data_IF_726729790677
#
_entry.id   IF_726729790677
#
_cell.length_a   1.000
_cell.length_b   1.000
_cell.length_c   1.000
_cell.angle_alpha   90.00
_cell.angle_beta   90.00
_cell.angle_gamma   90.00
#
_symmetry.space_group_name_H-M   'P 1'
#
loop_
_entity.id
_entity.type
_entity.pdbx_description
1 polymer ?
#
# COMPACT_ATOMS: atom_id res chain seq x y z
N UNK A 1 12.90 -0.83 -17.93
CA UNK A 1 11.15 -0.98 -17.69
C UNK A 1 10.37 -1.72 -18.50
N UNK A 2 8.93 -1.86 -18.22
CA UNK A 2 8.33 -2.42 -19.19
C UNK A 2 7.34 -1.52 -20.38
N UNK A 3 7.57 -1.63 -21.76
CA UNK A 3 6.59 -1.06 -22.51
C UNK A 3 4.74 -1.22 -22.25
N UNK A 4 3.83 -0.27 -22.42
CA UNK A 4 2.40 -0.52 -22.89
C UNK A 4 2.25 -1.73 -23.62
N UNK A 5 3.01 -2.29 -24.68
CA UNK A 5 2.95 -3.58 -25.73
C UNK A 5 3.21 -4.41 -24.33
N UNK A 6 4.25 -4.40 -23.63
CA UNK A 6 4.60 -5.66 -23.19
C UNK A 6 3.68 -6.18 -21.72
N UNK A 7 3.03 -4.92 -21.40
CA UNK A 7 2.28 -4.90 -20.42
C UNK A 7 0.89 -5.65 -20.40
N UNK A 8 0.30 -4.64 -21.60
CA UNK A 8 -0.71 -5.37 -22.45
C UNK A 8 -0.87 -7.36 -22.58
N UNK A 9 0.57 -7.37 -23.17
CA UNK A 9 1.14 -9.01 -23.93
C UNK A 9 0.90 -10.05 -21.90
N UNK A 10 1.80 -9.00 -21.13
CA UNK A 10 1.54 -10.15 -19.80
C UNK A 10 -0.06 -10.06 -19.71
N UNK A 11 -0.49 -9.21 -19.86
CA UNK A 11 -2.12 -9.19 -18.84
C UNK A 11 -3.34 -10.23 -19.48
N UNK A 12 -2.49 -10.04 -21.40
CA UNK A 12 -3.46 -11.18 -21.82
C UNK A 12 -3.19 -12.51 -21.77
N UNK A 13 -2.29 -12.97 -21.60
CA UNK A 13 -1.86 -13.85 -20.87
C UNK A 13 -2.57 -14.72 -19.41
N UNK A 14 -2.08 -14.00 -18.62
CA UNK A 14 -3.54 -13.46 -16.99
C UNK A 14 -4.69 -13.65 -17.75
N UNK A 15 -5.64 -13.60 -18.84
CA UNK A 15 -6.81 -13.03 -18.91
C UNK A 15 -7.10 -12.24 -18.42
N UNK A 16 -6.49 -11.18 -18.31
CA UNK A 16 -7.41 -9.86 -17.32
C UNK A 16 -8.24 -9.24 -18.69
N UNK A 17 -8.82 -8.26 -18.15
CA UNK A 17 -9.76 -7.76 -18.79
C UNK A 17 -8.90 -6.16 -19.46
N UNK A 18 -8.14 -6.15 -20.56
CA UNK A 18 -7.29 -5.14 -20.59
C UNK A 18 -8.18 -4.06 -21.89
N UNK A 19 -9.31 -4.35 -22.19
CA UNK A 19 -9.99 -3.77 -22.49
C UNK A 19 -11.10 -2.51 -21.74
N UNK A 20 -11.48 -2.78 -20.67
CA UNK A 20 -11.61 -1.82 -19.74
C UNK A 20 -10.80 -0.38 -19.19
N UNK A 21 -9.66 -1.17 -19.27
CA UNK A 21 -8.25 0.02 -19.21
C UNK A 21 -8.35 0.55 -20.08
N UNK A 22 -8.21 0.43 -21.36
CA UNK A 22 -8.43 1.27 -22.52
C UNK A 22 -9.85 1.87 -22.28
N UNK A 23 -10.82 1.96 -22.22
CA UNK A 23 -11.94 2.43 -21.98
C UNK A 23 -11.93 3.85 -20.61
N UNK A 24 -11.23 3.08 -19.75
CA UNK A 24 -11.14 3.91 -18.60
C UNK A 24 -10.04 5.50 -19.19
N UNK A 25 -8.89 4.88 -19.85
CA UNK A 25 -7.77 5.78 -20.33
C UNK A 25 -8.87 6.83 -21.68
N UNK A 26 -9.74 6.56 -22.42
CA UNK A 26 -10.22 7.23 -23.19
C UNK A 26 -10.94 8.34 -22.85
N UNK A 27 -11.59 8.02 -21.55
CA UNK A 27 -12.58 8.88 -21.12
C UNK A 27 -11.95 10.15 -19.80
N UNK A 28 -10.90 9.84 -19.41
CA UNK A 28 -9.36 10.32 -19.35
C UNK A 28 -8.57 11.46 -20.14
N UNK A 29 -8.92 10.90 -21.29
CA UNK A 29 -7.74 11.53 -22.75
C UNK A 29 -9.15 13.05 -23.05
N UNK A 30 -10.06 12.98 -22.57
CA UNK A 30 -11.09 14.13 -22.97
C UNK A 30 -10.88 15.12 -21.92
N UNK A 31 -10.20 14.71 -20.74
CA UNK A 31 -9.89 15.62 -19.60
C UNK A 31 -8.73 16.36 -19.34
N UNK A 32 -7.57 15.82 -20.82
CA UNK A 32 -6.32 16.54 -21.01
C UNK A 32 -4.96 16.08 -20.71
N UNK A 33 -5.01 14.68 -19.73
CA UNK A 33 -4.07 14.43 -19.34
C UNK A 33 -2.65 13.61 -20.37
N UNK A 34 -1.77 13.09 -19.89
CA UNK A 34 -0.88 12.49 -20.14
C UNK A 34 -1.40 11.07 -20.50
N UNK A 35 -1.48 10.65 -22.03
CA UNK A 35 -2.76 9.39 -21.81
C UNK A 35 -1.41 8.13 -21.78
N UNK A 36 -0.43 8.16 -22.39
CA UNK A 36 0.65 6.98 -22.44
C UNK A 36 0.75 7.01 -21.41
N UNK A 37 1.54 7.89 -20.54
CA UNK A 37 2.01 7.44 -19.41
C UNK A 37 0.68 7.58 -17.90
N UNK A 38 -0.55 7.72 -18.52
CA UNK A 38 -1.45 7.10 -17.63
C UNK A 38 -1.74 5.45 -17.68
N UNK A 39 -2.07 5.46 -19.40
CA UNK A 39 -2.33 4.40 -20.15
C UNK A 39 -1.31 3.04 -18.86
N UNK A 40 0.06 3.15 -19.06
CA UNK A 40 0.76 2.40 -18.63
C UNK A 40 0.94 2.24 -17.15
N UNK A 41 0.79 3.11 -16.53
CA UNK A 41 0.50 3.18 -14.74
C UNK A 41 -0.80 2.30 -14.54
N UNK A 42 -1.83 2.85 -15.65
CA UNK A 42 -3.17 2.32 -14.87
C UNK A 42 -2.76 0.61 -15.64
N UNK A 43 -2.31 -0.37 -16.75
CA UNK A 43 -1.84 -1.52 -17.06
C UNK A 43 -1.13 -2.03 -15.88
N UNK A 44 0.30 -1.16 -15.60
CA UNK A 44 1.21 -1.80 -14.45
C UNK A 44 0.38 -2.19 -13.14
N UNK A 45 -0.54 -1.09 -12.56
CA UNK A 45 -1.12 -1.20 -11.45
C UNK A 45 -2.26 -2.43 -11.88
N UNK A 46 -2.85 -2.96 -12.81
CA UNK A 46 -3.66 -3.63 -13.13
C UNK A 46 -2.95 -4.84 -12.79
N UNK A 47 -1.86 -5.19 -13.67
CA UNK A 47 -0.56 -6.41 -13.06
C UNK A 47 -0.02 -6.46 -11.98
N UNK A 48 0.48 -5.62 -11.05
CA UNK A 48 0.34 -5.53 -9.52
C UNK A 48 -0.72 -5.83 -8.93
N UNK A 49 -2.10 -5.51 -9.04
CA UNK A 49 -2.98 -6.25 -8.39
C UNK A 49 -3.35 -7.78 -8.85
N UNK A 50 -3.36 -8.23 -9.81
CA UNK A 50 -3.00 -9.44 -10.28
C UNK A 50 -2.18 -10.44 -9.51
N UNK A 51 -0.65 -9.80 -9.30
CA UNK A 51 0.37 -10.43 -8.85
C UNK A 51 0.11 -10.78 -7.09
N UNK A 52 -0.45 -9.05 -6.83
CA UNK A 52 -0.62 -9.14 -5.57
C UNK A 52 -1.55 -10.20 -5.04
N UNK A 53 -2.98 -10.13 -5.95
CA UNK A 53 -4.09 -11.08 -5.44
C UNK A 53 -3.48 -12.67 -5.17
N UNK A 54 -2.98 -13.15 -6.36
CA UNK A 54 -1.87 -14.77 -6.45
C UNK A 54 -1.05 -14.90 -5.24
N UNK A 55 -0.13 -13.87 -5.01
CA UNK A 55 0.80 -13.53 -3.82
C UNK A 55 -0.05 -14.25 -2.18
N UNK A 56 -0.94 -13.52 -2.33
CA UNK A 56 -2.10 -13.28 -1.31
C UNK A 56 -2.61 -14.39 -1.08
N UNK A 57 -3.12 -15.33 -2.28
CA UNK A 57 -3.65 -16.65 -2.29
C UNK A 57 -2.88 -17.37 -1.64
N UNK A 58 -1.74 -17.80 -2.37
CA UNK A 58 -0.31 -18.18 -1.64
C UNK A 58 -0.05 -18.49 -0.67
N UNK A 59 -0.28 -16.77 0.26
CA UNK A 59 0.22 -16.83 1.46
C UNK A 59 -0.56 -17.46 2.25
N UNK A 60 -1.94 -17.47 2.24
CA UNK A 60 -3.24 -17.46 3.09
C UNK A 60 -3.77 -18.98 2.80
N UNK A 61 -3.31 -19.68 1.83
CA UNK A 61 -3.64 -21.05 1.17
C UNK A 61 -2.42 -22.09 2.36
N UNK A 62 -1.38 -21.22 2.82
CA UNK A 62 -0.58 -22.25 3.34
C UNK A 62 -1.10 -22.96 5.11
N UNK A 63 -1.00 -24.42 4.89
CA UNK A 63 -1.59 -25.16 5.46
C UNK A 63 -1.09 -25.05 7.69
N UNK A 64 0.11 -24.04 7.52
CA UNK A 64 0.48 -23.78 8.97
C UNK A 64 1.45 -22.34 9.03
N UNK A 65 1.53 -22.01 9.96
CA UNK A 65 2.10 -20.92 10.36
C UNK A 65 3.63 -20.58 10.03
N UNK A 66 4.43 -22.02 9.73
CA UNK A 66 5.85 -21.71 9.84
C UNK A 66 5.76 -21.95 7.82
N UNK A 67 5.02 -22.81 7.26
CA UNK A 67 5.24 -22.50 6.00
C UNK A 67 4.29 -21.48 5.35
N UNK A 68 3.57 -20.25 6.11
CA UNK A 68 2.91 -18.83 5.83
C UNK A 68 4.70 -18.05 5.80
N UNK A 69 4.86 -18.72 6.86
CA UNK A 69 6.68 -17.33 7.10
C UNK A 69 7.48 -17.96 6.08
N UNK A 70 7.58 -18.84 5.67
CA UNK A 70 8.50 -19.23 4.90
C UNK A 70 8.24 -18.61 3.49
N UNK A 71 7.16 -18.69 3.42
CA UNK A 71 6.25 -18.43 2.13
C UNK A 71 6.58 -16.74 1.73
N UNK A 72 5.96 -15.75 2.93
CA UNK A 72 6.37 -14.92 2.98
C UNK A 72 7.90 -14.31 2.97
N UNK A 73 8.91 -15.24 3.59
CA UNK A 73 10.09 -15.05 3.16
C UNK A 73 10.34 -14.82 1.60
N UNK A 74 9.93 -16.15 1.45
CA UNK A 74 10.56 -16.11 -0.56
C UNK A 74 9.92 -15.22 -0.95
N UNK A 75 8.95 -14.30 -0.78
CA UNK A 75 8.32 -13.74 -1.59
C UNK A 75 8.43 -11.75 -1.46
N UNK A 76 9.71 -12.23 -0.08
CA UNK A 76 10.31 -10.51 0.87
C UNK A 76 10.84 -9.83 -0.82
N UNK A 77 10.97 -8.67 -0.48
CA UNK A 77 11.86 -7.68 -1.35
C UNK A 77 13.34 -7.97 -1.42
N UNK A 78 13.75 -8.55 -0.37
CA UNK A 78 15.52 -9.41 -0.50
C UNK A 78 15.41 -11.19 -0.51
N UNK A 79 14.76 -11.60 -1.01
CA UNK A 79 14.09 -12.80 -1.77
C UNK A 79 14.99 -12.91 -2.82
N UNK A 80 15.48 -12.26 -4.29
CA UNK A 80 15.92 -12.55 -5.17
C UNK A 80 16.15 -10.78 -5.29
N UNK A 81 17.24 -10.65 -6.23
CA UNK A 81 18.13 -9.66 -6.45
C UNK A 81 17.53 -9.26 -7.65
N UNK A 82 16.91 -7.86 -8.23
CA UNK A 82 16.73 -7.40 -9.17
C UNK A 82 17.49 -6.07 -9.30
N UNK A 83 18.27 -5.90 -10.46
CA UNK A 83 18.99 -4.91 -11.37
C UNK A 83 18.30 -3.73 -11.15
N UNK A 84 18.57 -2.61 -10.66
CA UNK A 84 17.86 -1.02 -10.70
C UNK A 84 17.05 -1.01 -9.95
N UNK A 85 16.68 -2.08 -8.40
CA UNK A 85 16.01 -1.60 -7.60
C UNK A 85 16.18 -0.47 -6.50
N UNK A 86 14.82 0.15 -6.45
CA UNK A 86 15.24 1.54 -5.45
C UNK A 86 13.97 1.36 -4.52
N UNK A 87 14.70 0.14 -2.81
CA UNK A 87 13.95 0.09 -2.39
C UNK A 87 13.47 1.61 -1.37
N UNK A 88 13.98 2.29 -1.56
CA UNK A 88 13.58 3.66 -1.20
C UNK A 88 12.41 4.04 -1.99
N UNK A 89 12.31 4.28 -3.28
CA UNK A 89 11.01 4.36 -4.13
C UNK A 89 10.07 3.99 -4.17
N UNK A 90 10.35 2.28 -3.53
CA UNK A 90 8.83 1.24 -3.54
C UNK A 90 8.53 1.46 -2.23
N UNK A 91 9.18 1.50 -1.58
CA UNK A 91 8.84 1.65 0.34
C UNK A 91 7.94 2.82 0.10
N UNK A 92 8.24 3.75 -0.45
CA UNK A 92 7.36 5.07 -0.63
C UNK A 92 6.01 4.83 -1.30
N UNK A 93 6.21 4.02 -2.22
CA UNK A 93 4.64 3.78 -2.90
C UNK A 93 3.75 2.19 -2.40
N UNK A 94 4.59 1.50 -1.67
CA UNK A 94 3.79 0.93 -0.47
C UNK A 94 2.92 1.52 0.22
N UNK A 95 3.51 2.78 0.93
CA UNK A 95 2.87 3.45 1.98
C UNK A 95 1.96 3.84 1.46
N UNK A 96 2.25 4.97 -0.02
CA UNK A 96 1.15 5.04 -0.44
C UNK A 96 -0.08 5.05 -0.73
N UNK A 97 0.48 3.42 -1.14
CA UNK A 97 -1.11 2.77 -1.82
C UNK A 97 -1.93 2.04 -0.59
N UNK A 98 -0.94 1.65 0.98
CA UNK A 98 -1.60 1.73 1.87
C UNK A 98 -2.60 2.97 2.35
N UNK A 99 -2.31 4.08 2.65
CA UNK A 99 -3.39 4.96 2.99
C UNK A 99 -4.16 4.74 1.90
N UNK A 100 -4.45 4.86 0.36
CA UNK A 100 -4.73 5.32 -0.39
C UNK A 100 -5.93 3.95 -0.29
N UNK A 101 -5.42 2.76 -0.04
CA UNK A 101 -6.64 1.32 0.26
C UNK A 101 -7.37 1.65 1.55
N UNK A 102 -6.85 2.07 2.38
CA UNK A 102 -7.67 2.35 3.96
C UNK A 102 -8.67 2.99 3.61
N UNK A 103 -8.33 4.40 2.85
CA UNK A 103 -9.24 5.11 1.90
C UNK A 103 -10.12 4.57 1.23
N UNK A 104 -10.23 3.81 0.26
CA UNK A 104 -11.16 3.04 -0.46
C UNK A 104 -11.58 2.18 0.43
N UNK A 105 -11.55 1.47 1.45
CA UNK A 105 -12.22 0.74 2.04
C UNK A 105 -13.47 1.59 3.18
N UNK A 106 -12.73 2.97 3.70
CA UNK A 106 -14.09 3.77 4.71
C UNK A 106 -14.13 4.83 3.90
N UNK A 107 -14.56 5.11 2.37
CA UNK A 107 -14.34 6.29 1.83
C UNK A 107 -16.14 6.47 2.02
N UNK A 108 -16.64 5.70 2.39
CA UNK A 108 -18.28 5.62 2.53
C UNK A 108 -18.58 5.60 4.16
N UNK A 109 -17.56 5.18 4.81
CA UNK A 109 -18.19 5.00 6.25
C UNK A 109 -18.00 6.49 6.82
N UNK A 110 -19.21 6.45 7.87
CA UNK A 110 -18.98 7.87 9.17
C UNK A 110 -17.74 7.61 9.51
N UNK A 111 -17.28 7.00 10.16
CA UNK A 111 -15.87 6.81 10.38
C UNK A 111 -14.81 5.22 10.21
N UNK A 112 -13.91 5.71 10.10
CA UNK A 112 -12.73 4.34 9.71
C UNK A 112 -12.31 4.30 11.28
N UNK A 113 -12.17 2.77 11.27
CA UNK A 113 -11.74 2.09 12.43
C UNK A 113 -10.89 2.50 12.93
N UNK A 114 -10.65 2.48 14.59
CA UNK A 114 -9.45 3.13 15.39
C UNK A 114 -8.27 2.85 15.20
N UNK A 115 -7.69 1.10 14.61
CA UNK A 115 -6.81 0.78 14.37
C UNK A 115 -6.19 0.78 12.71
N UNK A 116 -6.87 0.97 11.94
CA UNK A 116 -6.94 1.60 10.59
C UNK A 116 -6.55 2.19 10.37
N UNK A 117 -7.20 3.69 11.27
CA UNK A 117 -6.84 5.09 11.07
C UNK A 117 -5.49 5.12 11.54
N UNK A 118 -5.06 4.62 12.61
CA UNK A 118 -3.50 4.63 13.11
C UNK A 118 -2.91 3.96 12.43
N UNK A 119 -2.69 3.25 11.12
CA UNK A 119 -2.23 2.16 10.51
C UNK A 119 -2.36 3.79 9.00
N UNK A 120 -3.31 4.08 8.74
CA UNK A 120 -3.10 5.18 7.72
C UNK A 120 -2.37 6.43 8.30
N UNK A 121 -2.30 6.55 9.39
CA UNK A 121 -1.28 7.91 9.78
C UNK A 121 0.14 7.42 9.93
N UNK A 122 0.68 6.05 10.21
CA UNK A 122 1.64 5.51 9.88
C UNK A 122 2.72 5.42 8.77
N UNK A 123 1.67 5.22 7.99
CA UNK A 123 1.97 5.22 6.75
C UNK A 123 2.10 6.36 5.88
N UNK A 124 1.41 7.28 6.28
CA UNK A 124 1.70 9.14 5.86
C UNK A 124 3.29 9.85 6.18
N UNK A 125 3.62 9.30 8.04
CA UNK A 125 4.52 9.38 8.90
C UNK A 125 5.99 8.76 8.05
N UNK A 126 5.68 7.66 7.14
CA UNK A 126 6.74 6.86 6.61
C UNK A 126 6.90 7.43 5.72
N UNK A 127 5.98 7.85 4.47
CA UNK A 127 5.87 8.47 3.43
C UNK A 127 6.53 9.75 3.35
N UNK A 128 6.56 10.45 4.53
CA UNK A 128 7.48 11.83 4.85
C UNK A 128 8.65 11.55 4.74
N UNK A 129 9.07 10.77 6.21
CA UNK A 129 10.22 10.01 6.24
C UNK A 129 11.06 9.74 5.54
N UNK A 130 10.46 8.76 3.98
CA UNK A 130 11.40 8.49 2.97
C UNK A 130 11.45 9.34 2.03
N UNK A 131 10.37 10.61 1.93
CA UNK A 131 10.61 11.86 0.61
C UNK A 131 11.82 12.75 1.59
N UNK A 132 11.79 12.87 2.77
CA UNK A 132 12.89 13.65 3.69
C UNK A 132 14.51 13.52 3.28
N UNK A 133 14.43 11.89 3.45
CA UNK A 133 15.10 10.87 2.89
C UNK A 133 15.72 11.21 1.83
N UNK A 134 15.31 10.86 0.80
CA UNK A 134 15.39 10.79 -1.01
C UNK A 134 16.42 12.35 -1.17
N UNK A 135 15.32 13.47 -0.12
CA UNK A 135 15.92 14.83 -0.53
C UNK A 135 16.78 15.55 -0.02
N UNK A 136 17.18 14.74 1.04
CA UNK A 136 18.54 14.60 1.56
C UNK A 136 19.56 13.87 1.06
N UNK A 137 19.47 12.87 0.47
CA UNK A 137 20.37 12.02 -0.91
C UNK A 137 20.82 12.96 -1.72
N UNK A 138 19.88 13.75 -2.16
CA UNK A 138 20.06 14.53 -3.26
C UNK A 138 20.35 16.03 -3.07
N UNK A 139 21.22 15.92 -1.58
CA UNK A 139 21.50 16.89 -1.52
C UNK A 139 20.79 18.62 -1.05
N UNK A 140 19.60 17.98 -0.93
CA UNK A 140 18.92 19.27 -0.41
C UNK A 140 19.45 19.44 1.40
N UNK A 141 19.44 20.53 1.46
CA UNK A 141 19.69 20.88 3.20
C UNK A 141 18.09 21.41 3.44
N UNK A 142 17.98 20.78 4.85
CA UNK A 142 16.93 21.09 5.54
C UNK A 142 16.96 22.07 6.70
N UNK A 143 16.27 22.86 7.08
CA UNK A 143 16.55 23.55 8.55
C UNK A 143 16.47 23.13 9.36
N UNK A 144 16.91 22.88 11.16
CA UNK A 144 16.16 22.64 12.13
C UNK A 144 14.75 22.65 12.37
N UNK A 145 13.84 23.49 11.77
CA UNK A 145 12.46 23.81 11.86
C UNK A 145 12.07 23.06 10.69
N UNK A 146 12.20 22.73 9.68
CA UNK A 146 11.64 21.88 8.41
C UNK A 146 10.45 21.23 9.14
N UNK A 147 9.67 22.09 8.32
CA UNK A 147 7.92 21.60 8.45
C UNK A 147 7.74 20.29 8.41
N UNK A 148 8.11 19.07 7.55
CA UNK A 148 8.13 17.76 7.03
C UNK A 148 8.26 17.02 8.82
N UNK A 149 9.19 17.70 9.55
CA UNK A 149 9.62 16.99 10.73
C UNK A 149 8.36 16.94 12.08
N UNK A 150 7.79 18.37 11.71
CA UNK A 150 6.50 18.29 11.91
C UNK A 150 5.33 17.77 11.84
N UNK A 151 5.56 17.62 10.66
CA UNK A 151 4.21 16.69 10.09
C UNK A 151 4.34 15.33 10.51
N UNK A 152 5.81 14.51 10.76
CA UNK A 152 5.83 13.08 10.76
C UNK A 152 5.33 13.21 12.06
N UNK A 153 5.58 14.14 13.48
CA UNK A 153 5.63 13.92 14.73
C UNK A 153 3.96 13.82 14.78
N UNK A 154 2.92 14.58 14.23
CA UNK A 154 2.19 15.04 14.47
C UNK A 154 1.16 13.71 13.72
N UNK A 155 1.61 13.14 12.89
CA UNK A 155 0.93 11.62 12.31
C UNK A 155 0.99 10.80 13.51
N UNK A 156 2.44 10.60 13.82
CA UNK A 156 2.66 9.57 14.66
C UNK A 156 1.69 9.55 16.27
N UNK A 157 2.06 10.81 16.67
CA UNK A 157 0.97 11.08 17.84
C UNK A 157 -0.19 10.67 17.82
N UNK A 158 -0.94 10.76 16.65
CA UNK A 158 -2.45 10.81 15.92
C UNK A 158 -2.49 9.32 15.73
N UNK A 159 -1.77 8.44 15.59
CA UNK A 159 -1.55 6.96 15.62
C UNK A 159 -1.74 6.42 16.89
N UNK A 160 -0.68 7.07 17.49
CA UNK A 160 -0.14 6.63 18.93
C UNK A 160 -1.73 6.54 19.87
N UNK A 161 -2.26 7.69 19.37
CA UNK A 161 -3.88 8.21 20.53
C UNK A 161 -4.98 7.13 20.03
N UNK A 162 -5.05 6.82 18.66
CA UNK A 162 -5.97 5.84 18.64
C UNK A 162 -5.49 4.46 18.16
N UNK A 163 -4.34 4.41 18.44
CA UNK A 163 -4.10 2.75 18.62
C UNK A 163 -4.41 2.58 20.26
N UNK A 164 -4.11 3.31 21.03
CA UNK A 164 -4.24 3.34 22.65
C UNK A 164 -5.78 3.46 22.83
N UNK A 165 -6.48 4.09 22.18
CA UNK A 165 -7.82 4.15 22.37
C UNK A 165 -8.57 3.26 21.85
N UNK A 166 -8.13 2.46 20.97
CA UNK A 166 -8.56 1.26 20.18
C UNK A 166 -8.02 -0.49 21.47
N UNK A 167 -6.65 -0.23 21.78
CA UNK A 167 -6.66 -0.70 22.95
C UNK A 167 -6.98 -1.00 24.32
N UNK A 168 -7.83 -0.02 25.01
CA UNK A 168 -8.59 0.67 25.56
C UNK A 168 -9.95 -0.45 25.15
N UNK A 169 -10.08 0.37 24.57
CA UNK A 169 -12.03 -0.26 23.95
C UNK A 169 -11.90 -1.67 24.05
N UNK A 170 -10.79 -2.52 23.45
CA UNK A 170 -11.06 -3.74 23.79
C UNK A 170 -10.87 -4.42 24.93
N UNK A 171 -10.53 -3.62 26.07
CA UNK A 171 -9.85 -4.60 27.35
C UNK A 171 -11.41 -4.00 28.03
N UNK A 172 -12.16 -2.79 27.62
CA UNK A 172 -13.20 -2.59 28.29
C UNK A 172 -14.74 -3.81 27.82
N UNK A 173 -14.83 -3.98 26.29
CA UNK A 173 -15.44 -4.85 26.07
C UNK A 173 -15.98 -6.43 26.95
N UNK A 174 -17.13 -6.37 26.82
CA UNK A 174 -17.74 -7.94 28.03
C UNK A 174 -17.08 -8.55 27.00
N UNK A 175 -16.40 -9.87 27.35
CA UNK A 175 -16.30 -11.32 26.79
C UNK A 175 -17.68 -12.09 26.66
N UNK A 176 -18.52 -11.73 25.68
CA UNK A 176 -19.84 -12.48 25.57
C UNK A 176 -19.66 -13.67 24.18
N UNK A 177 -19.54 -14.58 25.39
CA UNK A 177 -19.64 -15.80 23.85
C UNK A 177 -17.90 -16.96 23.79
N UNK A 178 -18.03 -17.86 25.26
CA UNK A 178 -17.43 -18.81 24.96
C UNK A 178 -18.25 -19.81 26.18
N UNK A 179 -19.40 -20.19 26.12
CA UNK A 179 -19.81 -21.33 26.85
C UNK A 179 -19.30 -22.03 26.45
N UNK A 180 -19.15 -23.28 27.20
CA UNK A 180 -18.26 -24.64 26.25
C UNK A 180 -19.45 -25.37 26.51
N UNK A 181 -19.50 -26.74 25.16
CA UNK A 181 -20.77 -27.29 25.33
C UNK A 181 -20.30 -28.31 26.16
N UNK A 182 -21.27 -28.77 26.89
CA UNK A 182 -21.44 -29.60 28.20
C UNK A 182 -21.65 -30.83 27.55
#
# INVERSE_FOLDING_TARGET
MATIGQLRAALAILHAEVDEVAQQVWSREMAGSDTAAVEHAMLAGLLYRLMGADLRHSLTSAPDIATLEDRARAAGPSAVSMSGEDLCAQAHFEAYWLTDRIAELFGDAETVPAPLAAAAHTAEAARTLLRIHRELAEGVRFDAGHAGWTAVLDQLDRARALARAAHAAAETAPQHGLVQPG
#
